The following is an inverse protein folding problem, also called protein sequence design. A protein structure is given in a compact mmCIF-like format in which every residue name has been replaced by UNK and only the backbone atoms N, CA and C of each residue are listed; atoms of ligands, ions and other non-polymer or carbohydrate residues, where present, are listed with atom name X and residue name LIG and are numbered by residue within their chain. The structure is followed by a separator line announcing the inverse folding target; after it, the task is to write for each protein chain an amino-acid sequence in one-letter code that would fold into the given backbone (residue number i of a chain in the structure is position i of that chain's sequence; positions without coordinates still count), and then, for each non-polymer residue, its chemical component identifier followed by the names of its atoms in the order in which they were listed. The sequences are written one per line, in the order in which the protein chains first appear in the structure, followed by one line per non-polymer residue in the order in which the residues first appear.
data_IF_883375773341
#
_entry.id   IF_883375773341
#
_cell.length_a   1.000
_cell.length_b   1.000
_cell.length_c   1.000
_cell.angle_alpha   90.00
_cell.angle_beta   90.00
_cell.angle_gamma   90.00
#
_symmetry.space_group_name_H-M   'P 1'
#
loop_
_entity.id
_entity.type
_entity.pdbx_description
1 polymer ?
#
# COMPACT_ATOMS: atom_id res chain seq x y z
N UNK A 1 -0.87 -11.96 3.91
CA UNK A 1 -0.41 -11.33 4.58
C UNK A 1 -1.30 -10.12 5.19
N UNK A 2 -1.34 -9.26 6.07
CA UNK A 2 -2.38 -8.03 6.24
C UNK A 2 -1.83 -6.39 6.10
N UNK A 3 -2.44 -5.78 5.64
CA UNK A 3 -1.75 -4.75 5.35
C UNK A 3 -3.05 -3.39 5.22
N UNK A 4 -2.77 -2.32 6.03
CA UNK A 4 -3.64 -1.24 6.31
C UNK A 4 -2.99 0.11 6.27
N UNK A 5 -3.80 1.08 5.91
CA UNK A 5 -3.23 2.39 5.48
C UNK A 5 -3.84 3.58 6.76
N UNK A 6 -3.21 4.29 6.90
CA UNK A 6 -3.84 5.45 7.98
C UNK A 6 -3.22 6.88 7.45
N UNK A 7 -4.25 7.51 7.26
CA UNK A 7 -3.61 9.49 7.32
C UNK A 7 -3.83 9.50 5.36
N UNK A 8 -4.70 9.14 4.70
CA UNK A 8 -4.33 8.87 3.54
C UNK A 8 -6.18 8.97 2.99
N UNK A 9 -6.86 8.65 3.84
CA UNK A 9 -8.44 8.66 3.64
C UNK A 9 -9.38 9.00 4.93
N UNK A 10 -10.41 9.12 4.55
CA UNK A 10 -11.19 9.40 6.20
C UNK A 10 -11.43 8.62 7.18
N UNK A 11 -10.93 7.87 6.98
CA UNK A 11 -10.52 6.72 8.14
C UNK A 11 -9.69 5.58 7.64
N UNK A 12 -8.68 4.83 8.58
CA UNK A 12 -8.17 4.00 8.27
C UNK A 12 -9.01 2.87 7.51
N UNK A 13 -8.37 2.13 6.54
CA UNK A 13 -9.05 1.14 5.48
C UNK A 13 -7.81 -0.20 5.89
N UNK A 14 -8.26 -1.43 5.67
CA UNK A 14 -7.35 -2.48 5.32
C UNK A 14 -7.46 -2.85 3.46
N UNK A 15 -5.81 -2.93 2.79
CA UNK A 15 -5.88 -2.67 1.57
C UNK A 15 -5.77 -4.36 1.21
N UNK A 16 -6.83 -4.82 0.53
CA UNK A 16 -6.83 -5.99 0.21
C UNK A 16 -7.01 -6.65 -0.68
N UNK A 17 -6.58 -5.49 -1.83
CA UNK A 17 -5.83 -5.84 -3.38
C UNK A 17 -4.64 -5.89 -3.00
N UNK A 18 -3.78 -5.24 -2.56
CA UNK A 18 -2.19 -5.76 -1.69
C UNK A 18 -2.51 -6.98 -1.11
N UNK A 19 -3.04 -6.92 0.03
CA UNK A 19 -3.36 -8.85 0.34
C UNK A 19 -3.32 -9.32 -0.36
N UNK A 20 -4.42 -9.34 -1.30
CA UNK A 20 -4.11 -10.44 -2.77
C UNK A 20 -3.13 -10.65 -3.38
N UNK A 21 -2.37 -9.62 -3.61
CA UNK A 21 -1.17 -9.68 -4.28
C UNK A 21 -0.24 -10.79 -3.81
N UNK A 22 -0.02 -10.40 -2.11
CA UNK A 22 1.50 -11.06 -1.83
C UNK A 22 0.29 -12.36 -1.22
N UNK A 23 -0.61 -12.94 -1.18
CA UNK A 23 -1.00 -14.32 -1.29
C UNK A 23 -0.31 -15.30 -2.13
N UNK A 24 0.76 -16.11 -1.70
CA UNK A 24 1.19 -16.94 -2.82
C UNK A 24 2.43 -16.60 -3.55
N UNK A 25 2.67 -15.35 -3.14
CA UNK A 25 3.48 -14.46 -4.05
C UNK A 25 5.04 -15.02 -3.50
N UNK A 26 5.99 -15.04 -4.38
CA UNK A 26 7.77 -15.42 -3.71
C UNK A 26 7.96 -14.61 -2.45
N UNK A 27 7.77 -13.35 -2.65
CA UNK A 27 7.81 -12.46 -1.57
C UNK A 27 9.06 -11.42 -1.93
N UNK A 28 9.60 -11.74 -2.95
CA UNK A 28 10.98 -11.10 -3.55
C UNK A 28 10.39 -9.74 -3.64
N UNK A 29 11.66 -8.89 -4.01
CA UNK A 29 11.90 -7.29 -4.52
C UNK A 29 10.56 -7.06 -5.50
N UNK A 30 10.42 -7.72 -6.40
CA UNK A 30 9.49 -7.60 -7.92
C UNK A 30 8.33 -7.86 -7.72
N UNK A 31 7.93 -8.92 -6.90
CA UNK A 31 6.70 -9.42 -6.19
C UNK A 31 5.90 -8.42 -5.26
N UNK A 32 7.16 -7.92 -4.42
CA UNK A 32 6.54 -6.65 -3.33
C UNK A 32 6.19 -5.88 -4.15
N UNK A 33 7.02 -5.22 -5.16
CA UNK A 33 6.80 -3.76 -5.89
C UNK A 33 5.66 -4.04 -6.58
N UNK A 34 5.27 -5.38 -7.27
CA UNK A 34 3.85 -5.63 -8.03
C UNK A 34 2.74 -5.11 -7.02
N UNK A 35 3.27 -6.09 -5.92
CA UNK A 35 1.96 -6.27 -4.89
C UNK A 35 1.58 -4.47 -4.25
N UNK A 36 2.55 -3.67 -3.77
CA UNK A 36 2.62 -2.36 -3.99
C UNK A 36 1.31 -1.29 -4.49
N UNK A 37 2.00 -1.58 -6.05
CA UNK A 37 1.64 -0.95 -7.29
C UNK A 37 -0.06 -0.78 -7.13
N UNK A 38 -0.51 -1.62 -6.35
CA UNK A 38 -2.02 -1.86 -6.22
C UNK A 38 -2.49 -1.06 -4.92
N UNK A 39 -1.51 -0.33 -4.20
CA UNK A 39 -1.63 0.46 -2.90
C UNK A 39 -3.17 0.95 -3.49
N UNK A 40 -4.02 1.38 -2.27
CA UNK A 40 -5.09 2.31 -1.81
C UNK A 40 -5.73 1.95 -3.41
N UNK A 41 -5.83 1.54 -4.32
CA UNK A 41 -6.62 0.98 -5.65
C UNK A 41 -8.38 1.34 -5.01
N UNK A 42 -9.07 1.74 -5.88
CA UNK A 42 -10.54 1.93 -5.75
C UNK A 42 -11.15 2.75 -4.45
N UNK A 43 -10.34 2.99 -3.84
CA UNK A 43 -9.82 3.83 -2.59
C UNK A 43 -10.48 5.60 -2.65
N UNK A 44 -11.15 6.23 -2.22
CA UNK A 44 -11.47 7.83 -1.89
C UNK A 44 -10.34 8.17 -1.01
N UNK A 45 -9.04 9.05 -1.63
CA UNK A 45 -8.40 9.83 -1.06
C UNK A 45 -8.08 10.97 -0.47
N UNK A 46 -7.79 11.35 0.46
CA UNK A 46 -7.65 12.81 0.96
C UNK A 46 -6.87 13.65 -0.36
N UNK A 47 -7.62 14.85 -0.09
CA UNK A 47 -7.41 16.18 -1.30
C UNK A 47 -7.50 17.68 -0.57
N UNK A 48 -6.30 17.73 -0.30
CA UNK A 48 -5.95 19.32 0.42
C UNK A 48 -4.93 20.03 0.14
N UNK A 49 -4.94 21.60 0.68
CA UNK A 49 -3.77 22.21 0.57
C UNK A 49 -2.73 22.01 0.52
N UNK A 50 -2.33 20.98 1.22
CA UNK A 50 -0.57 20.24 1.24
C UNK A 50 -0.46 19.03 0.39
N UNK A 51 -1.37 18.55 0.18
CA UNK A 51 -1.63 17.32 -0.84
C UNK A 51 -2.77 17.09 -1.44
N UNK A 52 -2.59 16.46 -3.21
CA UNK A 52 -3.64 16.02 -3.79
C UNK A 52 -3.78 14.72 -3.82
N UNK A 53 -5.12 14.01 -4.44
CA UNK A 53 -5.27 12.62 -4.02
C UNK A 53 -3.69 11.75 -4.90
N UNK A 54 -3.48 12.35 -6.01
CA UNK A 54 -2.54 11.55 -7.11
C UNK A 54 -1.17 11.32 -6.52
N UNK A 55 -0.74 12.33 -5.35
CA UNK A 55 0.24 12.47 -4.47
C UNK A 55 -0.11 11.72 -3.46
N UNK A 56 -0.85 11.46 -2.86
CA UNK A 56 -1.44 10.61 -1.59
C UNK A 56 -1.27 8.61 -2.31
N UNK A 57 -1.87 8.95 -3.04
CA UNK A 57 -2.36 7.73 -3.74
C UNK A 57 -0.53 7.35 -4.41
N UNK A 58 0.26 8.03 -5.03
CA UNK A 58 1.61 7.57 -5.11
C UNK A 58 2.64 7.59 -3.77
N UNK A 59 2.09 7.72 -3.20
CA UNK A 59 2.94 7.52 -1.47
C UNK A 59 2.19 6.19 -0.96
N UNK A 60 1.49 5.91 -0.89
CA UNK A 60 0.80 5.00 -0.39
C UNK A 60 1.50 3.70 -1.35
N UNK A 61 1.85 3.72 -2.16
CA UNK A 61 2.64 2.81 -2.96
C UNK A 61 4.04 2.44 -2.54
N UNK A 62 4.78 3.79 -2.50
CA UNK A 62 6.10 3.73 -1.88
C UNK A 62 6.12 3.44 -0.62
N UNK A 63 5.52 3.18 0.52
CA UNK A 63 5.29 3.68 1.92
C UNK A 63 4.45 1.94 2.04
N UNK A 64 3.71 1.17 1.03
CA UNK A 64 3.86 -0.28 0.68
C UNK A 64 5.05 -1.22 0.72
N UNK A 65 5.63 -0.73 -0.31
CA UNK A 65 6.55 -1.35 -0.70
C UNK A 65 7.69 -1.29 0.01
N UNK A 66 7.83 -0.22 1.25
CA UNK A 66 8.76 -0.33 1.75
C UNK A 66 8.37 -1.05 3.08
N UNK A 67 6.69 -1.08 3.50
CA UNK A 67 6.81 -1.54 4.77
C UNK A 67 6.40 -2.91 4.91
N UNK A 68 6.20 -3.43 3.58
CA UNK A 68 6.35 -4.94 3.09
C UNK A 68 7.20 -5.79 3.12
N UNK A 69 8.35 -5.03 2.55
CA UNK A 69 10.00 -5.61 2.83
C UNK A 69 10.36 -5.42 4.36
N UNK A 70 10.41 -4.71 4.66
CA UNK A 70 10.54 -4.57 6.41
C UNK A 70 9.77 -5.42 7.04
N UNK A 71 8.61 -6.07 6.83
CA UNK A 71 7.68 -6.73 7.93
C UNK A 71 8.63 -8.46 6.66
N UNK A 72 8.85 -8.75 5.56
CA UNK A 72 9.59 -9.67 5.32
C UNK A 72 11.12 -10.06 5.88
N UNK A 73 11.46 -9.19 5.74
CA UNK A 73 12.87 -8.95 6.46
C UNK A 73 13.14 -9.41 8.07
N UNK A 74 11.95 -8.87 8.67
CA UNK A 74 11.44 -9.47 10.06
C UNK A 74 10.99 -10.46 10.01
N UNK A 75 11.00 -11.28 9.58
CA UNK A 75 9.89 -12.56 9.22
C UNK A 75 11.21 -13.42 9.56
#
# INVERSE_FOLDING_TARGET
ARVAFTGISNSAFRDSGVEGALKGSSLDEAAIAAAADKAADGVDLLSDVFAGEDYRRHLAKVYAKRAIAAAVAAA
#
